data_IF_959857924350
#
_entry.id   IF_959857924350
#
_cell.length_a   1.000
_cell.length_b   1.000
_cell.length_c   1.000
_cell.angle_alpha   90.00
_cell.angle_beta   90.00
_cell.angle_gamma   90.00
#
_symmetry.space_group_name_H-M   'P 1'
#
loop_
_entity.id
_entity.type
_entity.pdbx_description
1 polymer ?
#
# COMPACT_ATOMS: atom_id res chain seq x y z
N UNK A 1 20.98 -19.80 -26.55
CA UNK A 1 21.28 -19.67 -25.41
C UNK A 1 20.68 -18.17 -24.65
N UNK A 2 19.52 -18.45 -24.04
CA UNK A 2 18.76 -17.80 -24.07
C UNK A 2 19.30 -17.05 -21.97
N UNK A 3 20.20 -15.89 -21.97
CA UNK A 3 19.77 -15.90 -20.65
C UNK A 3 19.54 -15.69 -19.76
N UNK A 4 18.54 -16.06 -18.68
CA UNK A 4 17.92 -15.83 -18.08
C UNK A 4 17.67 -14.68 -17.36
N UNK A 5 16.57 -13.69 -17.43
CA UNK A 5 17.19 -11.88 -16.79
C UNK A 5 16.57 -12.60 -14.73
N UNK A 6 17.17 -11.89 -14.14
CA UNK A 6 17.24 -11.77 -12.72
C UNK A 6 15.64 -11.47 -12.44
N UNK A 7 15.07 -12.52 -11.04
CA UNK A 7 13.49 -12.35 -11.08
C UNK A 7 13.37 -11.48 -9.34
N UNK A 8 12.65 -10.75 -9.49
CA UNK A 8 12.92 -9.67 -8.32
C UNK A 8 11.95 -10.28 -7.60
N UNK A 9 11.48 -10.73 -6.40
CA UNK A 9 10.30 -10.90 -5.23
C UNK A 9 9.90 -9.48 -4.66
N UNK A 10 8.55 -9.43 -4.44
CA UNK A 10 8.22 -8.20 -3.12
C UNK A 10 7.82 -8.83 -2.38
N UNK A 11 8.10 -8.79 -1.10
CA UNK A 11 7.77 -9.06 -0.26
C UNK A 11 7.22 -7.91 1.17
N UNK A 12 6.57 -7.17 0.88
CA UNK A 12 5.70 -6.36 1.49
C UNK A 12 6.28 -4.86 0.85
N UNK A 13 7.48 -4.19 1.47
CA UNK A 13 8.26 -3.17 0.45
C UNK A 13 9.74 -3.65 0.21
N UNK A 14 10.10 -5.19 0.78
CA UNK A 14 11.35 -5.59 0.70
C UNK A 14 11.32 -6.33 -0.78
N UNK A 15 11.84 -5.15 -1.86
CA UNK A 15 12.61 -5.96 -3.32
C UNK A 15 13.70 -7.15 -2.79
N UNK A 16 13.60 -8.44 -3.53
CA UNK A 16 14.86 -9.29 -3.48
C UNK A 16 15.04 -9.98 -4.35
N UNK A 17 16.58 -9.90 -4.66
CA UNK A 17 16.42 -10.53 -6.05
C UNK A 17 16.75 -11.93 -5.81
N UNK A 18 15.99 -12.70 -7.02
CA UNK A 18 16.00 -14.32 -7.03
C UNK A 18 17.54 -15.42 -6.91
N UNK A 19 18.08 -14.27 -7.91
CA UNK A 19 19.40 -15.15 -8.96
C UNK A 19 20.55 -14.18 -7.56
N UNK A 20 21.57 -15.45 -6.90
CA UNK A 20 22.64 -15.15 -6.07
C UNK A 20 23.90 -14.08 -7.51
N UNK A 21 25.08 -12.77 -7.06
CA UNK A 21 25.84 -12.96 -7.74
C UNK A 21 26.75 -12.27 -7.00
N UNK A 22 27.87 -11.29 -7.50
CA UNK A 22 29.15 -11.10 -6.82
C UNK A 22 28.67 -9.51 -6.23
N UNK A 23 27.84 -8.85 -6.79
CA UNK A 23 27.40 -7.42 -6.63
C UNK A 23 25.88 -6.86 -7.34
N UNK A 24 25.48 -6.31 -6.68
CA UNK A 24 24.10 -5.54 -6.73
C UNK A 24 24.26 -4.32 -7.29
N UNK A 25 23.17 -3.92 -7.99
CA UNK A 25 23.18 -2.67 -8.18
C UNK A 25 21.78 -2.39 -8.45
N UNK A 26 21.05 -1.52 -7.18
CA UNK A 26 19.32 -1.23 -8.02
C UNK A 26 19.27 -0.04 -8.22
N UNK A 27 18.31 0.48 -9.46
CA UNK A 27 17.58 1.26 -9.66
C UNK A 27 16.20 1.70 -9.77
N UNK A 28 15.94 2.47 -9.74
CA UNK A 28 14.40 3.84 -9.98
C UNK A 28 14.58 4.52 -10.76
N UNK A 29 13.63 4.25 -11.75
CA UNK A 29 13.05 4.86 -12.92
C UNK A 29 14.50 4.78 -14.02
N UNK A 30 14.94 4.09 -13.86
CA UNK A 30 16.27 3.94 -14.99
C UNK A 30 17.57 5.05 -14.21
N UNK A 31 17.42 5.39 -12.90
CA UNK A 31 18.75 6.19 -12.51
C UNK A 31 19.48 5.26 -11.66
N UNK A 32 20.22 4.80 -11.05
CA UNK A 32 21.07 4.05 -9.94
C UNK A 32 20.46 4.74 -8.14
N UNK A 33 20.30 4.02 -7.57
CA UNK A 33 20.11 4.13 -6.16
C UNK A 33 21.67 4.32 -5.42
N UNK A 34 22.34 5.65 -5.15
CA UNK A 34 23.50 5.26 -4.08
C UNK A 34 23.35 4.23 -2.77
N UNK A 35 24.44 3.60 -3.24
CA UNK A 35 24.52 2.38 -1.48
C UNK A 35 23.43 1.19 -1.64
N UNK A 36 22.86 1.37 -2.51
CA UNK A 36 21.78 -0.50 -2.48
C UNK A 36 22.80 -1.05 -3.72
N UNK A 37 23.55 -1.67 -2.60
CA UNK A 37 24.21 -2.90 -3.41
C UNK A 37 23.99 -4.24 -2.85
N UNK A 38 23.45 -4.48 -1.85
CA UNK A 38 22.65 -5.16 -1.32
C UNK A 38 22.15 -6.29 -2.66
N UNK A 39 21.60 -7.46 -1.92
CA UNK A 39 21.01 -8.40 -2.73
C UNK A 39 19.45 -7.96 -2.22
N UNK A 40 18.92 -7.70 -1.08
CA UNK A 40 17.62 -6.98 -0.52
C UNK A 40 17.71 -5.73 -0.91
N UNK A 41 16.63 -4.72 -1.01
CA UNK A 41 16.61 -3.37 -1.12
C UNK A 41 15.27 -3.30 -0.60
N UNK A 42 14.43 -2.44 0.29
CA UNK A 42 13.87 -1.41 0.78
C UNK A 42 13.19 -0.42 0.25
N UNK A 43 12.32 -0.38 -0.55
CA UNK A 43 11.44 0.68 -1.43
C UNK A 43 10.55 1.40 -0.79
N UNK A 44 11.00 2.76 -0.58
CA UNK A 44 9.83 3.45 0.15
C UNK A 44 9.53 4.74 -0.65
N UNK A 45 10.15 4.64 -1.95
CA UNK A 45 9.29 5.32 -2.81
C UNK A 45 8.50 5.19 -3.74
N UNK A 46 7.63 5.37 -4.47
CA UNK A 46 6.83 5.03 -5.34
C UNK A 46 8.41 5.17 -7.06
N UNK A 47 7.72 4.09 -7.82
CA UNK A 47 8.87 3.66 -8.74
C UNK A 47 8.83 2.40 -9.49
N UNK A 48 9.63 2.83 -10.89
CA UNK A 48 9.89 1.44 -11.77
C UNK A 48 11.24 0.97 -10.95
N UNK A 49 11.44 -0.34 -10.18
CA UNK A 49 12.67 -0.63 -9.81
C UNK A 49 13.18 -1.58 -10.72
N UNK A 50 14.28 -1.91 -10.62
CA UNK A 50 15.36 -2.77 -11.40
C UNK A 50 16.47 -3.24 -10.62
N UNK A 51 17.20 -4.50 -10.94
CA UNK A 51 18.44 -4.58 -10.04
C UNK A 51 19.18 -5.01 -11.29
N UNK A 52 21.10 -4.96 -11.59
CA UNK A 52 21.62 -5.22 -11.92
C UNK A 52 22.51 -6.06 -11.13
N UNK A 53 22.88 -7.24 -11.25
CA UNK A 53 23.36 -8.08 -10.95
C UNK A 53 24.90 -7.92 -11.95
N UNK A 54 25.97 -8.10 -11.01
CA UNK A 54 27.80 -8.12 -11.82
C UNK A 54 27.74 -9.34 -11.06
N UNK A 55 28.51 -10.32 -12.31
CA UNK A 55 29.62 -11.74 -11.95
C UNK A 55 30.40 -11.56 -12.79
N UNK A 56 31.47 -12.19 -12.36
CA UNK A 56 32.73 -12.35 -13.16
C UNK A 56 32.63 -12.27 -14.88
N UNK A 57 31.53 -13.15 -14.91
CA UNK A 57 31.34 -13.63 -16.68
C UNK A 57 30.00 -13.21 -16.69
N UNK A 58 29.23 -12.08 -16.47
CA UNK A 58 27.92 -11.56 -17.02
C UNK A 58 27.48 -10.48 -15.98
N UNK A 59 27.18 -9.55 -16.79
CA UNK A 59 25.82 -7.99 -16.09
C UNK A 59 24.77 -8.95 -16.81
N UNK A 60 24.16 -8.47 -15.80
CA UNK A 60 22.11 -8.97 -15.84
C UNK A 60 21.86 -8.36 -15.50
N UNK A 61 20.53 -7.31 -16.04
CA UNK A 61 19.79 -6.54 -15.42
C UNK A 61 18.27 -7.29 -15.35
N UNK A 62 17.25 -7.01 -14.56
CA UNK A 62 16.27 -7.43 -14.40
C UNK A 62 15.10 -6.64 -15.10
N UNK A 63 13.79 -7.16 -15.05
CA UNK A 63 13.15 -6.63 -15.33
C UNK A 63 12.19 -5.31 -14.26
N UNK A 64 11.74 -4.84 -15.24
CA UNK A 64 11.46 -3.75 -14.11
C UNK A 64 10.01 -4.14 -13.36
N UNK A 65 10.29 -4.15 -11.82
CA UNK A 65 9.01 -4.27 -11.36
C UNK A 65 8.14 -2.86 -10.58
N UNK A 66 7.08 -2.05 -11.22
CA UNK A 66 6.45 -1.15 -10.64
C UNK A 66 5.86 -0.92 -9.13
N UNK A 67 6.82 -0.54 -8.19
CA UNK A 67 6.19 -0.15 -7.03
C UNK A 67 5.36 1.13 -7.32
N UNK A 68 3.90 0.90 -7.48
CA UNK A 68 3.34 2.06 -6.63
C UNK A 68 2.96 2.13 -5.60
N UNK A 69 3.36 2.76 -4.68
CA UNK A 69 2.47 3.07 -3.64
C UNK A 69 1.31 3.52 -3.65
N UNK A 70 0.37 2.84 -3.57
CA UNK A 70 -1.18 3.27 -3.53
C UNK A 70 -0.61 2.83 -1.68
N UNK A 71 0.40 3.05 -1.12
CA UNK A 71 0.44 2.67 0.35
C UNK A 71 -0.61 3.05 0.92
N UNK A 72 -1.63 2.43 1.43
CA UNK A 72 -2.54 3.27 2.29
C UNK A 72 -1.79 3.81 3.33
N UNK A 73 -2.16 5.23 3.50
CA UNK A 73 -2.17 6.45 4.57
C UNK A 73 -1.64 5.56 5.50
N UNK A 74 -0.47 5.39 6.74
CA UNK A 74 -0.77 5.07 7.50
C UNK A 74 -1.59 5.44 8.53
N UNK A 75 -2.52 4.97 8.71
CA UNK A 75 -3.88 5.80 9.32
C UNK A 75 -3.49 5.94 10.87
N UNK A 76 -2.55 5.15 11.25
CA UNK A 76 -2.11 5.33 12.58
C UNK A 76 -1.52 6.62 13.14
N UNK A 77 -1.03 7.55 11.97
CA UNK A 77 -0.20 9.18 12.25
C UNK A 77 -1.52 9.94 12.10
N UNK A 78 -2.19 9.29 11.65
CA UNK A 78 -3.65 10.08 11.64
C UNK A 78 -4.42 10.05 13.13
N UNK A 79 -4.50 9.14 13.70
CA UNK A 79 -5.11 8.06 15.06
C UNK A 79 -6.43 7.68 14.68
N UNK A 80 -6.22 6.83 13.23
CA UNK A 80 -7.36 6.69 12.69
C UNK A 80 -7.14 5.00 13.00
N UNK A 81 -7.60 4.31 13.44
CA UNK A 81 -7.88 2.59 13.39
C UNK A 81 -9.23 2.16 12.43
N UNK A 82 -8.77 1.30 11.69
CA UNK A 82 -9.84 0.09 11.03
C UNK A 82 -9.80 -1.15 10.95
N UNK A 83 -11.22 -1.54 11.70
CA UNK A 83 -10.81 -3.05 12.36
C UNK A 83 -12.13 -3.76 12.73
N UNK A 84 -12.24 -4.85 12.27
CA UNK A 84 -11.28 -6.06 12.06
C UNK A 84 -11.02 -5.99 10.71
N UNK A 85 -9.88 -6.41 10.14
CA UNK A 85 -9.55 -6.79 8.60
C UNK A 85 -8.63 -7.45 8.03
N UNK A 86 -9.25 -9.05 7.27
CA UNK A 86 -10.22 -8.84 7.50
C UNK A 86 -12.06 -8.96 7.83
N UNK A 87 -12.53 -8.65 7.38
CA UNK A 87 -13.98 -8.89 8.36
C UNK A 87 -15.29 -9.52 7.27
N UNK A 88 -16.13 -9.98 8.39
CA UNK A 88 -17.36 -10.86 8.58
C UNK A 88 -18.46 -9.34 7.13
N UNK A 89 -19.13 -9.17 8.41
CA UNK A 89 -20.00 -7.86 8.13
C UNK A 89 -20.50 -6.41 7.88
N UNK A 90 -19.13 -6.14 8.95
CA UNK A 90 -18.79 -4.57 9.42
C UNK A 90 -17.55 -4.38 9.83
N UNK A 91 -16.86 -3.16 9.70
CA UNK A 91 -15.97 -2.48 10.17
C UNK A 91 -15.99 -1.74 10.73
N UNK A 92 -15.34 -1.30 12.23
CA UNK A 92 -15.40 -0.40 13.17
C UNK A 92 -14.06 0.44 12.60
N UNK A 93 -14.68 1.63 12.50
CA UNK A 93 -13.58 2.92 12.50
C UNK A 93 -13.35 3.61 13.31
N UNK A 94 -12.10 4.10 14.44
CA UNK A 94 -12.28 4.66 15.67
C UNK A 94 -10.96 6.02 14.98
N UNK A 95 -11.24 6.76 14.89
CA UNK A 95 -10.55 8.24 15.20
C UNK A 95 -10.26 8.83 16.63
N UNK A 96 -8.85 8.82 16.79
CA UNK A 96 -8.68 9.17 18.12
C UNK A 96 -7.56 10.49 17.63
N UNK A 97 -7.84 11.63 17.81
CA UNK A 97 -7.00 12.81 17.61
C UNK A 97 -7.66 14.39 17.78
N UNK A 98 -6.87 14.93 17.42
CA UNK A 98 -7.65 16.26 17.66
C UNK A 98 -8.86 17.47 16.44
N UNK A 99 -8.63 16.06 15.50
CA UNK A 99 -9.74 16.46 14.43
C UNK A 99 -11.43 16.89 14.86
N UNK A 100 -12.08 18.16 15.04
CA UNK A 100 -13.29 18.14 14.89
C UNK A 100 -13.82 18.95 13.87
N UNK A 101 -15.21 17.78 13.55
CA UNK A 101 -16.01 18.62 12.21
C UNK A 101 -16.53 17.45 11.70
N UNK A 102 -17.03 17.91 10.34
CA UNK A 102 -17.96 16.22 9.57
C UNK A 102 -16.66 15.30 8.85
N UNK A 103 -16.94 14.29 8.76
CA UNK A 103 -16.29 13.29 8.22
C UNK A 103 -17.68 12.35 7.39
N UNK A 104 -17.08 12.25 6.21
CA UNK A 104 -17.79 11.49 5.52
C UNK A 104 -16.61 10.20 4.67
N UNK A 105 -17.62 9.23 5.38
CA UNK A 105 -17.20 7.45 4.99
C UNK A 105 -17.75 7.44 3.79
N UNK A 106 -17.24 6.79 2.49
CA UNK A 106 -17.67 5.75 1.71
C UNK A 106 -17.18 4.45 1.71
N UNK A 107 -18.31 3.60 1.18
CA UNK A 107 -16.90 2.21 0.84
C UNK A 107 -17.55 2.29 -0.02
N UNK A 108 -16.39 2.20 -1.40
CA UNK A 108 -16.01 1.87 -2.93
C UNK A 108 -15.92 0.30 -3.33
N UNK A 109 -16.24 -0.03 -3.92
CA UNK A 109 -16.06 -1.22 -4.83
C UNK A 109 -14.18 -1.18 -5.79
N UNK A 110 -13.85 -1.76 -6.09
CA UNK A 110 -12.57 -2.44 -7.54
C UNK A 110 -13.47 -1.82 -8.40
N UNK A 111 -14.86 -1.10 -8.96
CA UNK A 111 -15.02 -0.41 -10.59
C UNK A 111 -15.36 0.79 -9.53
N UNK A 112 -14.73 1.32 -9.06
CA UNK A 112 -15.12 3.00 -8.75
C UNK A 112 -16.31 3.30 -7.78
N UNK A 113 -17.21 2.10 -7.60
CA UNK A 113 -19.05 2.75 -7.31
C UNK A 113 -19.33 3.08 -6.07
N UNK A 114 -19.46 3.99 -5.24
CA UNK A 114 -19.83 3.61 -4.35
C UNK A 114 -20.87 2.83 -3.64
N UNK A 115 -20.83 1.93 -2.69
CA UNK A 115 -21.64 0.74 -2.27
C UNK A 115 -22.75 1.46 -1.19
N UNK A 116 -21.95 2.40 0.06
CA UNK A 116 -21.99 3.06 1.01
C UNK A 116 -21.51 4.35 0.92
N UNK A 117 -22.44 5.78 2.00
CA UNK A 117 -21.92 6.53 2.19
C UNK A 117 -22.46 6.80 3.44
N UNK A 118 -21.96 7.51 4.32
CA UNK A 118 -22.38 7.68 6.05
C UNK A 118 -21.51 9.14 6.50
N UNK A 119 -22.45 10.28 6.72
CA UNK A 119 -21.72 11.32 7.34
C UNK A 119 -21.54 11.43 9.28
N UNK A 120 -20.98 11.56 9.51
CA UNK A 120 -20.52 11.54 11.04
C UNK A 120 -20.04 12.76 11.32
N UNK A 121 -20.35 13.41 12.73
CA UNK A 121 -19.28 14.39 13.23
C UNK A 121 -18.54 14.51 14.66
N UNK A 122 -17.47 14.80 14.55
CA UNK A 122 -16.40 14.21 15.50
C UNK A 122 -16.95 15.97 16.53
N UNK A 123 -17.02 15.80 17.66
CA UNK A 123 -17.14 17.05 18.42
C UNK A 123 -16.14 16.15 19.83
N UNK A 124 -15.28 15.25 19.92
CA UNK A 124 -14.53 14.95 21.00
C UNK A 124 -13.11 14.29 20.60
N UNK A 125 -12.10 14.22 21.28
CA UNK A 125 -11.16 13.42 21.20
C UNK A 125 -11.33 12.27 20.23
N UNK A 126 -12.20 11.31 20.73
CA UNK A 126 -12.35 10.46 20.05
C UNK A 126 -14.09 10.04 19.24
N UNK A 127 -13.53 9.32 18.07
CA UNK A 127 -15.00 8.81 17.06
C UNK A 127 -14.89 7.46 17.14
N UNK A 128 -16.03 7.12 17.14
CA UNK A 128 -15.99 5.39 17.19
C UNK A 128 -17.49 5.04 16.04
N UNK A 129 -16.81 4.93 15.07
CA UNK A 129 -18.40 4.02 13.70
C UNK A 129 -18.11 2.69 13.27
N UNK A 130 -19.56 2.78 12.72
CA UNK A 130 -19.18 1.29 12.66
C UNK A 130 -20.21 0.84 11.25
N UNK A 131 -19.71 0.52 10.20
CA UNK A 131 -19.79 0.77 8.77
C UNK A 131 -20.25 -0.85 8.50
N UNK A 132 -21.88 -1.27 7.84
CA UNK A 132 -21.79 -2.70 7.26
C UNK A 132 -21.30 -2.69 5.84
N UNK A 133 -20.67 -4.16 6.00
CA UNK A 133 -19.92 -4.37 4.01
C UNK A 133 -21.18 -5.01 3.57
N UNK A 134 -21.21 -4.86 2.20
CA UNK A 134 -22.13 -5.14 1.48
C UNK A 134 -22.01 -6.91 1.15
N UNK A 135 -23.32 -7.52 0.97
CA UNK A 135 -23.08 -9.11 1.18
C UNK A 135 -22.40 -9.43 0.12
N UNK A 136 -21.62 -9.01 -1.02
CA UNK A 136 -20.78 -9.73 -1.91
C UNK A 136 -18.93 -9.67 -0.97
N UNK A 137 -18.83 -10.90 -1.23
CA UNK A 137 -17.04 -11.31 -0.80
C UNK A 137 -16.20 -10.53 -1.40
N UNK A 138 -15.51 -9.65 -1.38
CA UNK A 138 -13.97 -9.27 -1.68
C UNK A 138 -13.79 -8.11 -1.72
N UNK A 139 -12.68 -7.02 -2.04
CA UNK A 139 -11.99 -5.94 -1.89
C UNK A 139 -12.73 -4.98 -2.24
N UNK A 140 -12.88 -3.73 -0.95
CA UNK A 140 -13.18 -2.47 -0.93
C UNK A 140 -12.41 -1.37 -0.55
N UNK A 141 -12.76 -0.64 -1.11
CA UNK A 141 -11.65 1.00 -0.36
C UNK A 141 -13.12 1.54 0.55
N UNK A 142 -12.25 1.38 1.80
CA UNK A 142 -12.93 2.39 2.94
C UNK A 142 -12.33 4.23 2.42
N UNK A 143 -13.37 5.54 2.03
CA UNK A 143 -12.77 6.52 1.83
C UNK A 143 -13.03 7.32 3.39
N UNK A 144 -12.12 8.27 3.71
CA UNK A 144 -12.33 8.79 5.01
C UNK A 144 -12.29 10.12 4.59
N UNK A 145 -13.45 11.19 4.43
CA UNK A 145 -13.21 12.23 4.05
C UNK A 145 -13.09 13.30 5.16
N UNK A 146 -12.49 14.32 5.23
CA UNK A 146 -13.16 15.51 5.75
C UNK A 146 -12.61 16.73 4.74
N UNK A 147 -13.25 18.03 5.32
CA UNK A 147 -12.57 19.56 4.34
C UNK A 147 -11.18 19.30 4.02
N UNK A 148 -10.26 18.88 5.15
CA UNK A 148 -8.65 19.41 4.11
C UNK A 148 -8.02 18.21 3.73
N UNK A 149 -8.82 16.91 4.39
CA UNK A 149 -7.97 15.33 4.16
C UNK A 149 -9.30 14.31 3.47
N UNK A 150 -8.21 13.88 2.44
CA UNK A 150 -9.20 12.43 2.68
C UNK A 150 -7.99 11.17 2.20
N UNK A 151 -8.46 10.10 3.33
CA UNK A 151 -7.69 9.06 3.26
C UNK A 151 -8.46 8.03 2.72
N UNK A 152 -7.62 6.59 2.84
CA UNK A 152 -8.31 5.22 2.36
C UNK A 152 -7.41 4.13 3.17
N UNK A 153 -8.61 3.03 3.33
CA UNK A 153 -8.31 2.03 3.61
C UNK A 153 -9.03 0.81 2.86
N UNK A 154 -8.16 -0.26 2.49
CA UNK A 154 -8.74 -1.10 2.12
C UNK A 154 -9.05 -2.12 2.58
N UNK A 155 -10.46 -2.72 2.65
CA UNK A 155 -11.33 -3.66 3.50
C UNK A 155 -11.70 -4.68 2.56
N UNK A 156 -10.89 -6.17 3.40
CA UNK A 156 -11.52 -7.37 2.48
C UNK A 156 -12.26 -7.68 3.62
N UNK A 157 -13.34 -8.11 2.53
CA UNK A 157 -14.66 -9.07 3.03
C UNK A 157 -14.31 -10.31 2.89
N UNK A 158 -14.83 -11.48 3.69
CA UNK A 158 -14.72 -12.95 3.27
C UNK A 158 -15.88 -13.48 3.30
#
# INVERSE_FOLDING_TARGET
>A
NSIAKPTIVLNGNQLTSQQPGSSYQWFRNGLPIVGATQRSFTADDDGSYQVAIFDASCNRLSDAIVISAISEPDLAKFGVFVGPIPSEDLVTIQIQNEFEGSILFRLIDLSGRTMLSKIATKNSEELIETLPLPNQTGVYILQIETNDLTLHKKVIKF
#
